data_IF_727655025867
#
_entry.id   IF_727655025867
#
_cell.length_a   1.000
_cell.length_b   1.000
_cell.length_c   1.000
_cell.angle_alpha   90.00
_cell.angle_beta   90.00
_cell.angle_gamma   90.00
#
_symmetry.space_group_name_H-M   'P 1'
#
loop_
_entity.id
_entity.type
_entity.pdbx_description
1 polymer ?
#
# COMPACT_ATOMS: atom_id res chain seq x y z
N UNK A 1 -25.91 -28.37 5.64
CA UNK A 1 -24.53 -28.45 6.55
C UNK A 1 -23.70 -27.61 5.86
N UNK A 2 -23.05 -26.29 6.53
CA UNK A 2 -21.93 -25.41 6.09
C UNK A 2 -20.52 -26.26 5.95
N UNK A 3 -20.39 -27.50 6.35
CA UNK A 3 -19.01 -28.59 6.42
C UNK A 3 -19.57 -29.31 4.86
N UNK A 4 -20.16 -29.70 4.46
CA UNK A 4 -20.22 -30.80 2.97
C UNK A 4 -19.99 -31.61 3.48
N UNK A 5 -19.70 -32.01 4.79
CA UNK A 5 -19.69 -33.37 5.84
C UNK A 5 -19.59 -33.51 6.91
N UNK A 6 -20.00 -34.65 7.13
CA UNK A 6 -21.08 -34.79 8.75
C UNK A 6 -22.37 -34.63 9.24
N UNK A 7 -22.83 -34.15 9.77
CA UNK A 7 -24.53 -33.93 10.30
C UNK A 7 -24.84 -32.64 11.13
N UNK A 8 -25.66 -32.23 11.00
CA UNK A 8 -26.24 -31.82 12.27
C UNK A 8 -27.16 -32.03 13.31
N UNK A 9 -26.88 -31.67 15.12
CA UNK A 9 -27.82 -32.83 15.43
C UNK A 9 -28.39 -32.04 16.25
N UNK A 10 -30.07 -32.28 16.37
CA UNK A 10 -30.69 -31.22 17.63
C UNK A 10 -30.95 -31.58 18.68
N UNK A 11 -31.49 -30.96 20.01
CA UNK A 11 -32.20 -31.05 20.76
C UNK A 11 -32.48 -32.64 21.30
N UNK A 12 -33.44 -33.25 20.76
CA UNK A 12 -33.67 -34.62 20.68
C UNK A 12 -32.72 -35.52 20.50
N UNK A 13 -31.86 -35.69 19.92
CA UNK A 13 -30.74 -36.82 19.53
C UNK A 13 -30.15 -36.29 20.41
N UNK A 14 -29.63 -35.49 20.86
CA UNK A 14 -28.45 -34.89 22.20
C UNK A 14 -29.22 -35.58 23.20
N UNK A 15 -30.18 -35.16 23.64
CA UNK A 15 -30.83 -35.66 24.84
C UNK A 15 -31.05 -37.13 25.20
N UNK A 16 -31.29 -37.70 23.78
CA UNK A 16 -31.20 -39.27 23.93
C UNK A 16 -29.55 -39.77 24.21
N UNK A 17 -28.83 -39.34 23.85
CA UNK A 17 -27.30 -39.66 23.64
C UNK A 17 -27.10 -39.52 25.55
N UNK A 18 -27.12 -38.13 25.65
CA UNK A 18 -26.75 -38.26 27.22
C UNK A 18 -27.61 -38.58 28.22
N UNK A 19 -29.36 -38.86 28.45
CA UNK A 19 -29.88 -39.44 28.62
C UNK A 19 -29.55 -41.29 28.97
N UNK A 20 -29.13 -41.74 27.69
CA UNK A 20 -28.37 -43.00 27.51
C UNK A 20 -26.91 -43.46 28.08
N UNK A 21 -26.06 -42.10 28.24
CA UNK A 21 -25.15 -42.70 28.14
C UNK A 21 -24.35 -42.05 29.82
N UNK A 22 -25.85 -41.82 30.51
CA UNK A 22 -25.65 -41.19 31.98
C UNK A 22 -24.54 -39.83 31.65
N UNK A 23 -24.76 -38.73 30.99
CA UNK A 23 -23.74 -37.58 30.69
C UNK A 23 -24.51 -36.66 30.94
N UNK A 24 -23.69 -35.24 31.70
CA UNK A 24 -24.40 -34.26 31.89
C UNK A 24 -24.50 -33.07 30.93
N UNK A 25 -23.44 -33.12 29.79
CA UNK A 25 -23.44 -32.50 28.57
C UNK A 25 -22.66 -32.76 27.95
N UNK A 26 -22.43 -32.32 26.89
CA UNK A 26 -21.58 -32.69 25.84
C UNK A 26 -20.07 -30.98 25.83
N UNK A 27 -19.49 -31.03 25.91
CA UNK A 27 -18.35 -29.83 25.70
C UNK A 27 -17.44 -29.85 23.86
N UNK A 28 -17.85 -28.97 23.43
CA UNK A 28 -17.39 -28.87 21.98
C UNK A 28 -16.75 -27.88 21.77
N UNK A 29 -15.82 -27.75 20.93
CA UNK A 29 -15.21 -26.74 19.83
C UNK A 29 -15.76 -26.59 18.52
N UNK A 30 -14.60 -26.01 18.06
CA UNK A 30 -15.04 -25.66 16.30
C UNK A 30 -15.88 -24.86 15.62
N UNK A 31 -16.79 -23.79 16.26
CA UNK A 31 -17.52 -22.95 16.50
C UNK A 31 -16.67 -21.51 16.40
N UNK A 32 -16.72 -20.61 16.05
CA UNK A 32 -16.41 -19.63 16.31
C UNK A 32 -17.25 -18.95 17.34
N UNK A 33 -17.28 -18.24 18.36
CA UNK A 33 -18.58 -17.20 18.95
C UNK A 33 -17.62 -15.88 19.25
N UNK A 34 -18.07 -15.08 19.53
CA UNK A 34 -18.41 -13.61 19.68
C UNK A 34 -17.21 -13.43 20.89
N UNK A 35 -18.15 -13.98 21.69
CA UNK A 35 -17.50 -13.94 23.89
C UNK A 35 -16.40 -15.48 23.84
N UNK A 36 -16.33 -15.93 22.86
CA UNK A 36 -15.25 -17.56 23.27
C UNK A 36 -16.06 -18.55 23.47
N UNK A 37 -17.04 -18.45 23.73
CA UNK A 37 -18.46 -19.59 24.18
C UNK A 37 -19.70 -19.18 23.95
N UNK A 38 -20.34 -20.51 24.25
CA UNK A 38 -21.58 -20.78 23.98
C UNK A 38 -22.33 -21.68 24.57
N UNK A 39 -23.59 -21.48 26.03
CA UNK A 39 -24.38 -22.47 26.27
C UNK A 39 -25.59 -22.28 25.58
N UNK A 40 -25.56 -23.52 25.22
CA UNK A 40 -26.71 -24.10 24.75
C UNK A 40 -27.79 -24.88 25.10
N UNK A 41 -28.22 -23.59 25.72
CA UNK A 41 -29.92 -23.85 26.57
C UNK A 41 -31.18 -24.08 26.04
N UNK A 42 -31.97 -25.50 25.14
CA UNK A 42 -33.26 -25.20 25.31
C UNK A 42 -34.27 -25.04 25.91
N UNK A 43 -34.13 -25.86 27.42
CA UNK A 43 -35.10 -25.59 28.14
C UNK A 43 -34.98 -24.90 29.15
N UNK A 44 -34.47 -23.73 29.11
CA UNK A 44 -34.64 -22.48 30.03
C UNK A 44 -33.03 -22.28 30.54
N UNK A 45 -32.74 -21.33 31.17
CA UNK A 45 -31.59 -20.56 31.87
C UNK A 45 -31.58 -21.11 32.86
N UNK A 46 -32.40 -21.85 33.42
CA UNK A 46 -31.82 -22.40 34.55
C UNK A 46 -31.31 -23.52 34.91
N UNK A 47 -31.65 -24.57 33.51
CA UNK A 47 -30.98 -26.01 33.58
C UNK A 47 -29.45 -25.97 32.89
N UNK A 48 -29.05 -26.98 33.19
CA UNK A 48 -27.42 -26.89 33.12
C UNK A 48 -27.30 -26.96 31.77
N UNK A 49 -26.95 -26.38 30.96
CA UNK A 49 -26.55 -27.07 29.16
C UNK A 49 -26.37 -28.21 28.83
N UNK A 50 -27.28 -28.46 27.89
CA UNK A 50 -26.57 -30.29 27.38
C UNK A 50 -25.78 -29.93 26.42
N UNK A 51 -25.45 -28.86 25.37
CA UNK A 51 -24.08 -28.51 24.83
C UNK A 51 -23.64 -27.26 25.41
N UNK A 52 -22.10 -27.32 25.33
CA UNK A 52 -21.49 -26.12 25.43
C UNK A 52 -20.27 -26.38 24.09
N UNK A 53 -20.19 -24.72 23.58
CA UNK A 53 -19.07 -24.27 22.66
C UNK A 53 -18.38 -23.62 23.30
N UNK A 54 -16.88 -23.85 23.51
CA UNK A 54 -15.92 -22.87 23.72
C UNK A 54 -15.15 -22.91 22.88
N UNK A 55 -14.22 -21.61 22.34
CA UNK A 55 -13.50 -21.34 21.30
C UNK A 55 -12.45 -20.52 21.84
N UNK A 56 -11.38 -20.75 22.14
CA UNK A 56 -10.22 -20.60 22.43
C UNK A 56 -9.43 -19.39 21.81
N UNK A 57 -9.55 -19.38 20.29
CA UNK A 57 -8.17 -18.50 20.13
C UNK A 57 -9.23 -17.28 19.54
N UNK A 58 -8.26 -16.15 20.51
CA UNK A 58 -8.77 -14.61 20.16
C UNK A 58 -8.58 -13.99 18.59
N UNK A 59 -9.44 -12.62 18.39
CA UNK A 59 -9.62 -11.93 17.36
C UNK A 59 -9.06 -13.09 15.93
N UNK A 60 -9.91 -14.52 16.16
CA UNK A 60 -9.51 -15.18 15.21
C UNK A 60 -9.75 -14.84 13.93
N UNK A 61 -8.92 -15.06 12.70
CA UNK A 61 -8.83 -14.07 11.42
C UNK A 61 -9.32 -12.47 11.53
N UNK A 62 -8.88 -11.99 12.51
CA UNK A 62 -8.99 -10.94 12.56
C UNK A 62 -11.04 -10.16 12.80
N UNK A 63 -11.96 -11.22 13.67
CA UNK A 63 -12.78 -11.21 13.64
C UNK A 63 -13.38 -10.54 14.79
N UNK A 64 -12.65 -9.73 16.16
CA UNK A 64 -12.63 -8.90 17.04
C UNK A 64 -13.56 -9.96 17.97
N UNK A 65 -13.06 -11.05 18.03
CA UNK A 65 -13.60 -12.45 18.91
C UNK A 65 -12.68 -12.38 20.66
N UNK A 66 -13.51 -12.42 21.65
CA UNK A 66 -12.83 -13.05 22.63
C UNK A 66 -13.00 -14.61 22.87
N UNK A 67 -11.89 -15.06 23.53
CA UNK A 67 -11.76 -16.58 23.56
C UNK A 67 -11.91 -16.62 24.92
N UNK A 68 -12.30 -18.17 24.89
CA UNK A 68 -12.87 -18.90 26.60
C UNK A 68 -11.81 -19.92 26.89
N UNK A 69 -11.73 -20.27 28.14
CA UNK A 69 -11.31 -21.48 28.59
C UNK A 69 -12.66 -21.82 29.64
N UNK A 70 -12.27 -23.29 29.83
CA UNK A 70 -13.75 -23.94 30.93
C UNK A 70 -12.70 -24.41 31.81
N UNK A 71 -13.36 -24.42 32.66
CA UNK A 71 -12.34 -24.90 33.82
C UNK A 71 -13.12 -25.74 35.02
N UNK A 72 -13.10 -26.87 35.08
CA UNK A 72 -14.09 -27.92 35.67
C UNK A 72 -13.11 -28.07 36.94
N UNK A 73 -13.78 -27.54 38.12
CA UNK A 73 -13.46 -28.19 39.42
C UNK A 73 -14.75 -28.72 40.34
N UNK A 74 -14.65 -30.17 40.10
CA UNK A 74 -15.68 -31.21 40.86
C UNK A 74 -16.99 -30.67 40.66
N UNK A 75 -17.65 -29.88 40.93
CA UNK A 75 -19.14 -30.05 41.13
C UNK A 75 -19.28 -28.55 40.27
N UNK A 76 -18.05 -27.59 40.51
CA UNK A 76 -18.04 -26.30 39.52
C UNK A 76 -17.42 -26.11 38.43
N UNK A 77 -18.09 -25.58 37.86
CA UNK A 77 -17.77 -24.95 36.36
C UNK A 77 -17.65 -23.31 35.75
N UNK A 78 -16.68 -22.76 36.00
CA UNK A 78 -16.12 -21.60 35.29
C UNK A 78 -15.54 -21.45 34.11
N UNK A 79 -16.20 -20.22 33.48
CA UNK A 79 -16.12 -20.25 32.03
C UNK A 79 -14.93 -18.39 32.14
N UNK A 80 -13.48 -18.53 31.61
CA UNK A 80 -12.85 -17.49 31.63
C UNK A 80 -12.63 -17.21 30.47
N UNK A 81 -13.13 -15.72 30.24
CA UNK A 81 -12.72 -15.40 28.76
C UNK A 81 -11.42 -14.38 28.50
N UNK A 82 -10.96 -14.20 27.86
CA UNK A 82 -9.97 -13.82 27.46
C UNK A 82 -9.70 -12.80 25.97
N UNK A 83 -8.33 -11.66 25.53
CA UNK A 83 -8.63 -11.33 24.43
C UNK A 83 -7.10 -11.58 24.04
N UNK A 84 -7.15 -10.87 22.53
CA UNK A 84 -5.54 -10.75 21.73
C UNK A 84 -4.59 -10.37 22.72
N UNK A 85 -3.72 -11.00 22.84
CA UNK A 85 -2.24 -10.08 23.14
C UNK A 85 -1.94 -9.01 22.42
N UNK A 86 -1.89 -7.81 23.20
CA UNK A 86 -1.19 -6.66 22.31
C UNK A 86 0.41 -6.80 21.64
N UNK A 87 1.23 -7.95 22.56
CA UNK A 87 2.98 -8.09 22.41
C UNK A 87 3.04 -8.73 20.96
N UNK A 88 1.77 -8.66 20.37
CA UNK A 88 1.99 -10.28 19.07
C UNK A 88 3.15 -9.64 18.11
N UNK A 89 4.28 -10.43 17.71
CA UNK A 89 5.10 -10.10 16.63
C UNK A 89 4.21 -10.35 14.97
N UNK A 90 4.82 -9.08 14.49
CA UNK A 90 4.10 -9.03 13.33
C UNK A 90 4.82 -10.22 12.19
N UNK A 91 3.90 -10.96 11.53
CA UNK A 91 4.50 -11.72 10.28
C UNK A 91 4.35 -11.14 9.09
N UNK A 92 5.13 -11.03 8.17
CA UNK A 92 4.90 -10.94 6.70
C UNK A 92 3.99 -12.24 6.71
N UNK A 93 2.74 -11.89 5.31
CA UNK A 93 2.02 -12.78 4.75
C UNK A 93 2.67 -14.34 4.20
N UNK A 94 2.16 -15.02 4.21
CA UNK A 94 2.88 -16.43 3.84
C UNK A 94 4.42 -16.33 4.52
N UNK A 95 5.13 -16.12 5.45
CA UNK A 95 5.87 -15.79 5.84
C UNK A 95 7.12 -16.26 4.82
N UNK A 96 7.03 -14.86 4.10
CA UNK A 96 8.13 -14.25 2.93
C UNK A 96 8.94 -13.74 4.03
N UNK A 97 10.08 -13.37 3.47
CA UNK A 97 11.24 -13.09 3.79
C UNK A 97 11.07 -11.34 3.67
N UNK A 98 11.51 -10.57 4.00
CA UNK A 98 11.70 -9.12 3.84
C UNK A 98 11.84 -8.76 2.68
N UNK A 99 13.28 -9.28 2.08
CA UNK A 99 13.78 -9.32 0.91
C UNK A 99 12.97 -9.50 0.01
N UNK A 100 12.24 -10.44 -0.43
CA UNK A 100 10.83 -11.55 -1.28
C UNK A 100 9.44 -10.21 -1.66
N UNK A 101 9.54 -9.49 -0.36
CA UNK A 101 8.07 -8.30 -0.58
C UNK A 101 8.62 -7.18 -0.34
N UNK A 102 9.91 -6.62 -0.29
CA UNK A 102 10.40 -5.24 -0.76
C UNK A 102 11.17 -5.10 -1.75
N UNK A 103 11.67 -6.27 -2.37
CA UNK A 103 12.52 -6.12 -3.44
C UNK A 103 12.14 -5.41 -5.00
N UNK A 104 10.85 -5.67 -5.30
CA UNK A 104 9.95 -4.92 -6.26
C UNK A 104 10.10 -2.96 -5.97
N UNK A 105 9.56 -3.19 -4.96
CA UNK A 105 9.55 -1.50 -4.55
C UNK A 105 10.87 -0.98 -4.75
N UNK A 106 11.66 -1.50 -4.12
CA UNK A 106 13.32 -1.35 -3.95
C UNK A 106 13.56 -1.10 -5.80
N UNK A 107 13.54 -1.95 -6.24
CA UNK A 107 13.89 -2.12 -7.69
C UNK A 107 13.06 -0.90 -8.42
N UNK A 108 11.55 -0.66 -8.53
CA UNK A 108 10.85 0.36 -9.02
C UNK A 108 11.88 1.84 -8.61
N UNK A 109 11.90 1.97 -7.27
CA UNK A 109 12.67 3.66 -6.54
C UNK A 109 13.92 3.65 -7.03
N UNK A 110 14.36 2.43 -7.35
CA UNK A 110 16.33 2.65 -8.20
C UNK A 110 15.99 2.87 -9.47
N UNK A 111 15.08 2.31 -10.34
CA UNK A 111 14.77 2.27 -11.43
C UNK A 111 14.65 4.29 -12.35
N UNK A 112 13.46 4.44 -11.39
CA UNK A 112 12.58 5.97 -11.21
C UNK A 112 13.98 7.27 -10.95
N UNK A 113 14.77 6.73 -10.10
CA UNK A 113 15.83 7.44 -9.50
C UNK A 113 17.04 7.73 -10.74
N UNK A 114 16.99 6.30 -11.56
CA UNK A 114 17.81 6.47 -12.84
C UNK A 114 17.42 7.46 -13.94
N UNK A 115 15.50 6.82 -14.51
CA UNK A 115 15.30 7.66 -15.02
C UNK A 115 15.11 9.66 -14.87
N UNK A 116 15.18 9.71 -13.37
CA UNK A 116 15.06 11.41 -13.14
C UNK A 116 16.33 11.78 -13.14
N UNK A 117 17.94 10.98 -12.82
CA UNK A 117 19.03 11.43 -13.56
C UNK A 117 19.14 11.56 -14.84
N UNK A 118 19.28 10.12 -15.46
CA UNK A 118 19.27 10.68 -17.22
C UNK A 118 18.47 11.65 -17.87
N UNK A 119 16.93 11.74 -17.15
CA UNK A 119 16.37 12.65 -17.79
C UNK A 119 16.41 14.49 -17.27
N UNK A 120 17.44 14.97 -16.22
CA UNK A 120 17.83 16.06 -15.59
C UNK A 120 19.22 16.13 -17.07
N UNK A 121 20.25 14.95 -16.83
CA UNK A 121 21.15 15.03 -18.10
C UNK A 121 20.68 15.01 -19.50
N UNK A 122 19.91 14.78 -19.80
CA UNK A 122 19.58 14.42 -21.41
C UNK A 122 18.71 16.02 -21.56
N UNK A 123 18.03 15.95 -20.73
CA UNK A 123 17.46 17.50 -20.75
C UNK A 123 18.52 18.29 -21.00
N UNK A 124 19.59 18.76 -20.08
CA UNK A 124 20.38 19.39 -19.91
C UNK A 124 21.04 19.99 -21.75
N UNK A 125 21.21 18.66 -22.50
CA UNK A 125 22.15 18.15 -23.39
C UNK A 125 20.93 18.80 -24.85
N UNK A 126 19.94 19.07 -24.65
CA UNK A 126 18.98 19.24 -25.90
C UNK A 126 17.99 19.57 -25.41
N UNK A 127 16.93 20.28 -26.27
CA UNK A 127 15.90 20.90 -26.18
C UNK A 127 14.98 20.14 -26.78
N UNK A 128 15.14 19.25 -27.81
CA UNK A 128 14.36 18.27 -28.15
C UNK A 128 14.04 17.15 -27.40
N UNK A 129 14.99 16.94 -26.57
CA UNK A 129 15.10 15.74 -25.71
C UNK A 129 14.04 16.61 -24.42
N UNK A 130 14.20 17.41 -23.84
CA UNK A 130 13.53 18.08 -22.97
C UNK A 130 12.06 17.98 -23.32
N UNK A 131 12.02 17.89 -24.55
CA UNK A 131 10.36 18.36 -24.47
C UNK A 131 9.79 17.01 -24.81
N UNK A 132 10.24 16.09 -25.55
CA UNK A 132 10.16 14.46 -25.19
C UNK A 132 9.74 13.94 -23.93
N UNK A 133 10.63 14.20 -23.12
CA UNK A 133 10.84 13.51 -22.11
C UNK A 133 10.53 14.65 -20.61
N UNK A 134 9.63 15.62 -20.90
CA UNK A 134 8.59 16.07 -20.06
C UNK A 134 7.46 15.74 -19.74
N UNK A 135 7.00 15.59 -20.82
CA UNK A 135 5.63 15.01 -20.93
C UNK A 135 5.30 13.60 -20.08
N UNK A 136 6.13 13.16 -19.62
CA UNK A 136 6.00 11.64 -18.40
C UNK A 136 6.12 12.42 -17.29
N UNK A 137 5.45 12.95 -16.87
CA UNK A 137 5.25 13.45 -14.80
C UNK A 137 5.67 12.47 -13.81
N UNK A 138 6.52 12.06 -14.06
CA UNK A 138 7.14 10.80 -13.48
C UNK A 138 7.10 11.35 -11.65
N UNK A 139 6.10 11.17 -10.79
CA UNK A 139 5.93 11.06 -9.46
C UNK A 139 4.47 10.97 -9.07
N UNK A 140 4.40 9.72 -8.31
CA UNK A 140 3.18 9.31 -7.82
C UNK A 140 2.00 10.92 -6.85
N UNK A 141 1.09 11.21 -7.60
CA UNK A 141 0.95 12.85 -7.45
C UNK A 141 0.22 12.78 -6.25
N UNK A 142 -0.03 11.55 -5.92
CA UNK A 142 -0.65 11.19 -4.19
C UNK A 142 1.06 11.10 -3.62
N UNK A 143 1.52 10.64 -3.30
CA UNK A 143 2.79 10.50 -2.76
C UNK A 143 3.66 12.38 -2.43
N UNK A 144 3.44 12.73 -3.99
CA UNK A 144 4.08 14.34 -3.83
C UNK A 144 3.20 15.25 -2.53
N UNK A 145 1.37 14.67 -2.51
CA UNK A 145 0.96 15.48 -1.83
C UNK A 145 1.11 15.74 -0.76
N UNK A 146 1.12 14.26 -0.44
CA UNK A 146 1.63 13.94 0.89
C UNK A 146 2.90 14.60 1.47
N UNK A 147 4.08 14.29 0.56
CA UNK A 147 5.64 15.07 1.16
C UNK A 147 5.20 16.36 1.29
N UNK A 148 4.08 17.01 0.07
CA UNK A 148 5.00 18.75 0.36
C UNK A 148 3.89 18.95 1.52
N UNK A 149 2.54 18.11 1.91
CA UNK A 149 1.55 18.22 3.06
C UNK A 149 2.66 18.07 4.80
N UNK A 150 3.33 17.24 4.63
CA UNK A 150 4.22 16.95 5.53
C UNK A 150 5.70 18.44 5.88
N UNK A 151 5.91 18.60 5.15
CA UNK A 151 6.88 19.59 4.46
C UNK A 151 6.31 21.23 5.13
N UNK A 152 5.21 20.93 4.90
CA UNK A 152 4.28 22.31 5.62
C UNK A 152 4.23 22.41 6.64
N UNK A 153 3.76 20.91 7.24
CA UNK A 153 3.64 21.14 8.24
C UNK A 153 4.74 21.25 9.66
N UNK A 154 5.61 20.72 9.02
CA UNK A 154 7.00 21.08 9.79
C UNK A 154 7.12 22.59 9.74
N UNK A 155 6.99 22.65 8.56
CA UNK A 155 7.40 24.72 8.27
C UNK A 155 6.18 25.41 9.61
N UNK A 156 5.09 24.82 9.69
CA UNK A 156 4.18 25.57 10.58
C UNK A 156 4.84 25.51 12.04
N UNK A 157 4.94 23.87 12.42
CA UNK A 157 6.09 24.04 13.54
C UNK A 157 6.64 24.97 14.01
N UNK A 158 7.60 24.95 13.29
CA UNK A 158 8.93 25.81 13.77
C UNK A 158 8.62 27.35 13.20
N UNK A 159 7.27 27.85 12.62
CA UNK A 159 6.98 29.28 12.99
C UNK A 159 6.32 29.68 14.21
N UNK A 160 5.50 28.58 14.91
CA UNK A 160 4.85 28.69 16.53
C UNK A 160 5.94 28.12 17.43
N UNK A 161 7.32 28.51 17.39
CA UNK A 161 8.34 28.58 18.31
C UNK A 161 9.57 29.43 17.38
N UNK A 162 9.60 31.26 18.01
CA UNK A 162 10.71 31.40 18.66
C UNK A 162 10.22 32.63 19.06
N UNK A 163 10.26 33.12 20.35
CA UNK A 163 10.43 34.25 20.63
C UNK A 163 11.66 35.61 20.01
N UNK A 164 11.08 36.59 19.97
CA UNK A 164 11.71 37.94 19.13
C UNK A 164 13.63 38.10 20.04
N UNK A 165 14.38 37.94 18.77
CA UNK A 165 16.10 38.87 18.93
C UNK A 165 16.33 39.12 17.31
N UNK A 166 16.08 40.41 17.81
CA UNK A 166 16.86 40.84 16.42
C UNK A 166 18.68 40.95 15.70
N UNK A 167 18.48 40.56 14.55
CA UNK A 167 20.09 40.80 14.54
C UNK A 167 20.01 41.46 12.95
N UNK A 168 20.05 42.49 12.24
CA UNK A 168 20.04 43.13 11.56
C UNK A 168 21.46 42.71 10.40
N UNK A 169 21.09 41.55 9.17
CA UNK A 169 22.37 41.71 8.29
C UNK A 169 21.78 42.55 7.17
N UNK A 170 22.42 43.41 6.25
CA UNK A 170 21.62 44.50 5.10
C UNK A 170 22.88 43.98 4.76
N UNK A 171 22.51 43.11 3.42
CA UNK A 171 23.33 42.79 2.19
C UNK A 171 22.22 43.59 0.80
N UNK A 172 22.64 44.68 -0.01
CA UNK A 172 22.21 45.84 -0.98
C UNK A 172 22.61 44.71 -2.69
N UNK A 173 21.65 44.08 -2.89
CA UNK A 173 21.65 43.72 -4.34
C UNK A 173 21.23 45.28 -5.16
N UNK A 174 22.13 44.72 -6.28
CA UNK A 174 21.92 45.94 -7.07
C UNK A 174 20.75 46.13 -8.14
N UNK A 175 20.08 47.29 -8.08
CA UNK A 175 18.60 47.28 -9.65
C UNK A 175 19.35 47.38 -10.64
N UNK A 176 18.50 46.83 -11.38
CA UNK A 176 19.09 47.25 -13.23
C UNK A 176 17.10 46.68 -13.51
N UNK A 177 17.71 47.96 -14.54
CA UNK A 177 16.35 48.13 -15.02
C UNK A 177 14.46 47.78 -15.63
N UNK A 178 13.62 47.30 -14.89
CA UNK A 178 12.67 47.19 -15.67
C UNK A 178 12.46 48.32 -17.02
N UNK A 179 12.55 47.42 -17.76
CA UNK A 179 11.91 47.65 -19.26
C UNK A 179 10.44 46.60 -19.43
N UNK A 180 9.48 48.21 -19.67
CA UNK A 180 8.03 47.44 -19.37
C UNK A 180 7.81 46.70 -20.60
N UNK A 181 7.15 45.27 -20.74
CA UNK A 181 6.44 44.82 -21.48
C UNK A 181 5.13 44.23 -21.21
N UNK A 182 4.12 44.59 -22.08
CA UNK A 182 2.79 44.74 -22.20
C UNK A 182 2.10 43.32 -20.91
N UNK A 183 1.15 43.41 -20.80
CA UNK A 183 0.42 42.27 -20.32
C UNK A 183 -0.24 41.81 -21.64
N UNK A 184 -0.14 40.50 -22.46
CA UNK A 184 -0.56 39.33 -23.11
C UNK A 184 -1.24 38.38 -22.49
N UNK A 185 -2.26 38.26 -22.35
CA UNK A 185 -2.96 36.86 -21.56
C UNK A 185 -2.39 35.52 -22.83
N UNK A 186 -1.53 35.19 -22.27
CA UNK A 186 -1.00 33.65 -22.75
C UNK A 186 -1.38 32.41 -21.50
N UNK A 187 -2.20 31.37 -21.66
CA UNK A 187 -2.70 30.29 -20.35
C UNK A 187 -1.64 29.26 -20.65
N UNK A 188 -1.39 28.56 -18.82
CA UNK A 188 -0.87 27.98 -18.42
C UNK A 188 0.23 27.29 -19.15
N UNK A 189 1.59 28.08 -19.42
CA UNK A 189 2.85 27.65 -19.73
C UNK A 189 3.44 26.96 -18.81
N UNK A 190 3.99 25.85 -18.70
CA UNK A 190 4.74 25.06 -18.27
C UNK A 190 5.98 25.67 -17.98
N UNK A 191 6.77 25.45 -16.59
CA UNK A 191 7.96 25.99 -16.47
C UNK A 191 9.27 25.25 -17.68
N UNK A 192 8.70 24.18 -18.35
CA UNK A 192 9.63 23.94 -19.57
C UNK A 192 9.24 25.13 -20.62
N UNK A 193 8.10 25.46 -20.93
CA UNK A 193 7.92 26.39 -21.89
C UNK A 193 8.21 27.85 -21.58
N UNK A 194 8.63 28.31 -20.55
CA UNK A 194 9.13 29.33 -20.26
C UNK A 194 11.04 29.53 -20.34
N UNK A 195 11.23 28.01 -19.87
CA UNK A 195 12.80 27.88 -19.94
C UNK A 195 13.09 27.66 -21.51
N UNK A 196 12.20 27.23 -22.40
CA UNK A 196 12.41 27.30 -23.95
C UNK A 196 12.45 28.38 -24.53
N UNK A 197 11.48 29.02 -23.94
CA UNK A 197 11.52 30.80 -24.69
C UNK A 197 12.84 31.57 -24.13
N UNK A 198 13.47 31.26 -22.76
CA UNK A 198 14.59 31.95 -22.69
C UNK A 198 15.85 31.28 -22.89
N UNK A 199 16.29 29.97 -23.17
CA UNK A 199 17.09 29.58 -24.29
C UNK A 199 17.25 30.07 -25.57
N UNK A 200 15.95 30.42 -26.28
CA UNK A 200 15.86 31.28 -27.92
C UNK A 200 15.55 32.12 -27.47
N UNK A 201 15.52 33.10 -26.63
CA UNK A 201 15.90 34.75 -26.85
C UNK A 201 17.71 34.65 -25.95
N UNK A 202 18.22 34.00 -25.49
CA UNK A 202 19.49 34.18 -24.80
C UNK A 202 20.40 33.51 -26.11
N UNK A 203 19.90 33.30 -27.24
CA UNK A 203 20.38 32.15 -28.52
C UNK A 203 21.38 30.89 -28.14
N UNK A 204 21.13 30.54 -27.11
CA UNK A 204 22.00 29.27 -26.98
C UNK A 204 22.21 28.19 -27.48
N UNK A 205 23.07 27.94 -28.68
CA UNK A 205 22.47 27.02 -29.96
C UNK A 205 23.60 26.20 -29.02
N UNK A 206 23.27 25.29 -28.67
CA UNK A 206 24.33 23.79 -27.91
C UNK A 206 24.14 22.94 -29.74
N UNK A 207 23.68 23.09 -30.22
CA UNK A 207 23.66 22.25 -31.68
C UNK A 207 25.28 22.44 -32.35
N UNK A 208 25.83 23.36 -31.72
CA UNK A 208 27.29 23.75 -32.38
C UNK A 208 28.12 22.31 -31.77
N UNK A 209 27.92 21.84 -30.24
CA UNK A 209 28.51 20.93 -29.16
C UNK A 209 27.57 19.12 -29.00
N UNK A 210 27.35 19.40 -29.38
CA UNK A 210 26.22 17.71 -29.65
C UNK A 210 25.40 17.70 -30.56
N UNK A 211 25.78 17.05 -31.46
CA UNK A 211 24.71 16.79 -32.91
C UNK A 211 24.46 15.12 -32.65
N UNK A 212 23.22 14.71 -31.79
CA UNK A 212 22.80 14.05 -31.63
C UNK A 212 21.59 13.93 -33.19
N UNK A 213 21.90 12.72 -33.95
CA UNK A 213 21.01 12.58 -35.04
C UNK A 213 19.68 12.56 -34.78
N UNK A 214 18.60 13.25 -35.25
CA UNK A 214 17.27 13.11 -34.92
C UNK A 214 16.53 11.72 -34.83
N UNK A 215 17.20 11.03 -35.30
CA UNK A 215 16.46 9.21 -34.96
C UNK A 215 17.36 9.08 -33.75
N UNK A 216 18.51 9.30 -33.39
CA UNK A 216 19.48 9.08 -32.24
C UNK A 216 18.49 9.80 -30.95
N UNK A 217 17.76 10.82 -31.22
CA UNK A 217 17.28 11.86 -30.19
C UNK A 217 15.64 10.80 -29.83
N UNK A 218 15.33 10.49 -30.74
CA UNK A 218 13.61 9.58 -30.42
C UNK A 218 14.41 8.37 -30.35
N UNK A 219 15.05 7.74 -30.29
CA UNK A 219 15.23 6.32 -29.59
C UNK A 219 15.69 6.75 -28.50
N UNK A 220 16.41 7.40 -28.25
CA UNK A 220 17.11 7.75 -26.36
C UNK A 220 15.88 8.10 -25.27
N UNK A 221 15.18 8.85 -26.04
CA UNK A 221 13.85 9.44 -25.33
C UNK A 221 12.56 8.38 -25.73
N UNK A 222 12.78 7.36 -26.44
CA UNK A 222 11.78 5.97 -26.19
C UNK A 222 12.97 4.70 -25.31
N UNK A 223 13.36 4.86 -25.17
CA UNK A 223 14.46 4.05 -24.32
C UNK A 223 13.90 4.38 -22.90
N UNK A 224 14.42 5.65 -22.50
CA UNK A 224 14.20 6.57 -21.50
C UNK A 224 12.64 6.48 -20.68
N UNK A 225 11.79 6.49 -21.61
CA UNK A 225 10.20 6.98 -21.44
C UNK A 225 10.00 4.86 -21.00
N UNK A 226 10.59 4.03 -21.71
CA UNK A 226 10.45 2.56 -21.55
C UNK A 226 10.94 2.38 -20.18
N UNK A 227 12.45 3.01 -19.32
CA UNK A 227 12.75 3.24 -18.11
C UNK A 227 11.33 3.01 -17.19
N UNK A 228 11.13 4.42 -17.30
CA UNK A 228 9.87 5.05 -16.59
C UNK A 228 9.00 3.91 -16.85
N UNK A 229 8.31 3.03 -17.85
CA UNK A 229 7.25 2.87 -17.88
C UNK A 229 7.43 1.54 -17.38
N UNK A 230 8.73 0.90 -16.53
CA UNK A 230 8.54 0.03 -16.09
C UNK A 230 8.95 -0.09 -14.95
N UNK A 231 9.71 1.11 -14.52
CA UNK A 231 9.79 1.61 -12.81
C UNK A 231 7.81 1.72 -12.70
N UNK A 232 7.19 2.26 -13.27
CA UNK A 232 5.60 2.67 -12.75
C UNK A 232 5.11 1.05 -12.54
N UNK A 233 5.13 0.10 -13.52
CA UNK A 233 4.27 -1.11 -13.58
C UNK A 233 5.31 -2.07 -12.07
N UNK A 234 6.15 -1.94 -12.22
CA UNK A 234 6.72 -2.58 -10.73
C UNK A 234 6.13 -1.93 -9.77
N UNK A 235 6.19 -0.57 -9.45
CA UNK A 235 5.93 0.32 -8.30
C UNK A 235 4.61 -0.18 -7.91
N UNK A 236 3.24 -0.08 -8.77
CA UNK A 236 1.78 -0.28 -9.02
C UNK A 236 1.88 -2.00 -8.19
N UNK A 237 2.13 -2.65 -8.80
CA UNK A 237 2.28 -4.12 -8.44
C UNK A 237 2.71 -4.12 -6.79
N UNK A 238 3.69 -3.45 -6.37
CA UNK A 238 4.68 -3.61 -5.30
C UNK A 238 3.50 -2.74 -4.18
N UNK A 239 2.79 -1.68 -4.44
CA UNK A 239 1.60 -0.75 -3.73
C UNK A 239 0.51 -1.66 -3.37
N UNK A 240 0.12 -2.33 -4.28
CA UNK A 240 -0.73 -3.56 -4.28
C UNK A 240 -0.52 -4.86 -3.03
N UNK A 241 0.57 -5.11 -3.27
CA UNK A 241 0.85 -6.17 -2.42
C UNK A 241 1.01 -5.25 -1.01
N UNK A 242 2.09 -4.22 -0.87
CA UNK A 242 1.79 -3.78 0.63
C UNK A 242 0.17 -3.18 1.15
N UNK A 243 -0.19 -2.54 0.32
CA UNK A 243 -1.50 -2.45 0.94
C UNK A 243 -2.02 -3.69 1.50
N UNK A 244 -1.90 -4.88 0.85
CA UNK A 244 -2.55 -5.96 1.22
C UNK A 244 -2.08 -6.27 2.21
N UNK A 245 -0.85 -6.16 2.83
CA UNK A 245 -0.16 -6.54 4.22
C UNK A 245 -1.05 -5.51 4.84
N UNK A 246 -0.95 -4.27 4.60
CA UNK A 246 -1.67 -3.47 5.96
C UNK A 246 -2.91 -3.76 6.07
N UNK A 247 -3.67 -4.35 5.54
CA UNK A 247 -4.91 -4.40 5.46
C UNK A 247 -5.40 -6.46 6.21
N UNK A 248 -4.03 -7.11 5.97
CA UNK A 248 -4.36 -8.17 6.48
C UNK A 248 -5.43 -9.54 5.27
N UNK A 249 -5.62 -8.53 4.03
CA UNK A 249 -5.91 -9.50 3.25
C UNK A 249 -5.66 -10.57 2.49
N UNK A 250 -5.96 -11.81 2.10
CA UNK A 250 -5.16 -12.51 1.09
C UNK A 250 -4.95 -11.97 -0.10
N UNK A 251 -3.70 -11.73 -0.72
CA UNK A 251 -3.34 -11.36 -1.96
C UNK A 251 -3.89 -11.69 -3.83
N UNK A 252 -4.56 -12.54 -3.66
CA UNK A 252 -5.88 -13.08 -3.87
C UNK A 252 -6.94 -12.46 -4.21
N UNK A 253 -7.29 -11.28 -3.91
CA UNK A 253 -8.60 -10.55 -3.91
C UNK A 253 -8.03 -9.32 -5.12
N UNK A 254 -6.88 -9.01 -4.36
CA UNK A 254 -6.53 -8.03 -5.76
C UNK A 254 -5.76 -8.19 -7.03
N UNK A 255 -5.34 -9.66 -6.91
CA UNK A 255 -4.65 -9.73 -8.27
C UNK A 255 -5.45 -10.60 -9.56
N UNK A 256 -6.01 -10.20 -10.85
CA UNK A 256 -6.90 -10.19 -11.89
C UNK A 256 -5.80 -11.48 -12.09
N UNK A 257 -6.08 -12.48 -12.20
CA UNK A 257 -5.59 -13.86 -12.25
C UNK A 257 -5.72 -13.92 -13.83
N UNK A 258 -6.48 -13.74 -14.18
CA UNK A 258 -6.91 -13.76 -15.91
C UNK A 258 -5.50 -13.32 -16.60
N UNK A 259 -4.86 -12.28 -16.30
CA UNK A 259 -3.77 -11.19 -17.00
C UNK A 259 -2.51 -11.75 -17.23
N UNK A 260 -2.30 -12.22 -16.09
CA UNK A 260 -0.54 -13.33 -15.52
C UNK A 260 -0.88 -14.25 -16.62
N UNK A 261 -1.79 -15.38 -16.68
CA UNK A 261 -1.90 -16.28 -17.82
C UNK A 261 -1.87 -15.82 -19.25
N UNK A 262 -2.49 -14.80 -19.62
CA UNK A 262 -2.46 -14.31 -21.11
C UNK A 262 -1.16 -13.87 -21.23
N UNK A 263 -0.73 -13.68 -20.14
CA UNK A 263 1.13 -12.40 -20.54
C UNK A 263 2.18 -13.46 -20.54
N UNK A 264 1.91 -14.72 -19.76
CA UNK A 264 2.71 -15.63 -20.63
C UNK A 264 2.77 -16.89 -21.51
N UNK A 265 1.06 -17.05 -22.38
CA UNK A 265 1.30 -17.10 -23.30
C UNK A 265 1.47 -16.39 -24.33
N UNK A 266 1.06 -14.94 -24.39
CA UNK A 266 1.66 -14.39 -25.07
C UNK A 266 3.60 -14.28 -25.62
N UNK A 267 4.00 -14.79 -24.12
CA UNK A 267 5.53 -14.55 -24.28
C UNK A 267 5.97 -16.14 -25.03
N UNK A 268 5.47 -17.06 -24.50
CA UNK A 268 5.65 -17.89 -25.93
C UNK A 268 4.99 -18.39 -26.86
N UNK A 269 3.95 -17.79 -27.18
CA UNK A 269 3.26 -17.59 -28.99
C UNK A 269 4.61 -16.55 -29.47
N UNK A 270 5.14 -15.55 -29.10
CA UNK A 270 6.24 -14.92 -29.42
C UNK A 270 7.50 -15.82 -29.66
N UNK A 271 7.69 -16.66 -28.95
CA UNK A 271 8.95 -17.82 -29.21
C UNK A 271 8.83 -18.58 -30.04
N UNK A 272 7.59 -19.23 -30.38
CA UNK A 272 7.75 -20.20 -31.37
C UNK A 272 7.15 -19.53 -32.69
#
# INVERSE_FOLDING_TARGET
>A
NERGISVYFGRAPLKALLKKDRLRAIVRAHQQKRTGYKFHTWDGPNEFPPCITVFSAPNYCASDNEAAVMISDGDRVDVRTFTERQDKPFVLPERADAFSVFQPRLQSLVLDAIYHILKLQLSAQSPGLRKTLSSTQSIDKDYLKRVIQASQADTEQQNQQQPSNQVSVTVSVPTVPQQQQSEESKGNQTMDDLLAHYEEDLGIDNSQYLNFEPESEANIAAEVNLLKQASEQIMEVAIEREQSLSQGEAIDKFMPTGNVMRTMQSIDEQKS
#
